data_IF_023482623501
#
_entry.id   IF_023482623501
#
_cell.length_a   1.000
_cell.length_b   1.000
_cell.length_c   1.000
_cell.angle_alpha   90.00
_cell.angle_beta   90.00
_cell.angle_gamma   90.00
#
_symmetry.space_group_name_H-M   'P 1'
#
loop_
_entity.id
_entity.type
_entity.pdbx_description
1 polymer ?
#
# COMPACT_ATOMS: atom_id res chain seq x y z
N UNK A 1 -53.53 -11.14 40.14
CA UNK A 1 -52.67 -12.29 41.10
C UNK A 1 -50.65 -12.16 40.54
N UNK A 2 -50.07 -11.23 41.77
CA UNK A 2 -49.30 -11.53 42.59
C UNK A 2 -47.88 -11.75 42.66
N UNK A 3 -47.78 -10.86 42.67
CA UNK A 3 -46.03 -10.88 43.42
C UNK A 3 -45.42 -11.95 44.01
N UNK A 4 -43.84 -12.35 43.77
CA UNK A 4 -42.70 -11.39 44.07
C UNK A 4 -41.34 -12.54 43.55
N UNK A 5 -40.48 -11.72 43.65
CA UNK A 5 -38.83 -12.83 43.39
C UNK A 5 -38.82 -13.06 44.52
N UNK A 6 -37.82 -14.72 44.31
CA UNK A 6 -36.65 -14.71 45.42
C UNK A 6 -35.31 -14.07 45.61
N UNK A 7 -35.06 -13.74 46.45
CA UNK A 7 -33.90 -13.48 47.10
C UNK A 7 -33.15 -13.63 48.13
N UNK A 8 -32.18 -13.62 49.04
CA UNK A 8 -31.07 -14.70 48.77
C UNK A 8 -30.81 -15.23 50.72
N UNK A 9 -30.05 -16.48 50.70
CA UNK A 9 -30.04 -16.51 52.17
C UNK A 9 -28.14 -16.18 52.37
N UNK A 10 -28.37 -15.33 53.34
CA UNK A 10 -27.23 -15.21 53.96
C UNK A 10 -26.53 -16.15 54.65
N UNK A 11 -25.17 -16.70 54.68
CA UNK A 11 -24.80 -17.07 56.00
C UNK A 11 -23.51 -15.90 56.60
N UNK A 12 -23.59 -15.63 57.70
CA UNK A 12 -22.49 -14.33 58.72
C UNK A 12 -21.37 -15.70 59.09
N UNK A 13 -19.61 -15.17 59.14
CA UNK A 13 -19.36 -14.62 60.44
C UNK A 13 -17.48 -14.31 59.48
N UNK A 14 -17.97 -12.81 60.19
CA UNK A 14 -16.90 -11.74 60.56
C UNK A 14 -15.78 -12.42 61.71
N UNK A 15 -14.76 -11.74 62.30
CA UNK A 15 -14.12 -10.54 61.10
C UNK A 15 -12.79 -10.14 60.99
N UNK A 16 -12.11 -9.31 60.60
CA UNK A 16 -10.39 -9.21 60.51
C UNK A 16 -10.30 -7.51 59.85
N UNK A 17 -10.28 -6.76 60.67
CA UNK A 17 -9.74 -5.15 61.02
C UNK A 17 -8.33 -5.25 59.50
N UNK A 18 -8.47 -3.98 59.45
CA UNK A 18 -7.62 -2.70 58.41
C UNK A 18 -6.45 -2.42 60.05
N UNK A 19 -5.22 -1.48 59.36
CA UNK A 19 -5.07 -0.84 58.45
C UNK A 19 -3.79 -1.02 57.85
N UNK A 20 -3.07 -0.32 56.96
CA UNK A 20 -1.74 0.13 56.57
C UNK A 20 -1.42 0.42 55.38
N UNK A 21 -0.82 1.92 55.15
CA UNK A 21 -0.50 2.30 53.89
C UNK A 21 1.05 1.84 53.88
N UNK A 22 1.84 1.97 52.80
CA UNK A 22 3.18 1.89 52.63
C UNK A 22 3.71 2.06 51.02
N UNK A 23 4.55 3.12 50.86
CA UNK A 23 5.08 3.05 49.29
C UNK A 23 5.90 2.50 48.66
N UNK A 24 5.78 2.49 47.00
CA UNK A 24 7.10 2.10 46.63
C UNK A 24 6.80 1.37 44.96
N UNK A 25 7.77 2.28 44.44
CA UNK A 25 8.36 1.71 43.08
C UNK A 25 8.87 0.41 43.20
N UNK A 26 8.99 -0.69 41.95
CA UNK A 26 10.22 -0.80 41.58
C UNK A 26 9.77 -1.50 40.10
N UNK A 27 10.89 -0.59 39.07
CA UNK A 27 11.07 -1.20 37.73
C UNK A 27 11.61 -2.37 37.82
N UNK A 28 10.96 -3.34 36.62
CA UNK A 28 11.82 -4.32 36.13
C UNK A 28 12.27 -4.40 34.25
N UNK A 29 13.28 -4.01 34.09
CA UNK A 29 13.96 -4.45 32.87
C UNK A 29 14.65 -5.80 33.66
N UNK A 30 14.55 -6.56 33.19
CA UNK A 30 15.62 -7.83 33.10
C UNK A 30 14.92 -8.76 32.65
N UNK A 31 15.58 -9.58 31.60
CA UNK A 31 15.96 -10.62 31.16
C UNK A 31 16.81 -10.72 29.70
N UNK A 32 18.04 -11.00 29.68
CA UNK A 32 18.80 -11.32 28.22
C UNK A 32 19.98 -11.81 28.76
N UNK A 33 19.97 -13.15 28.53
CA UNK A 33 20.91 -14.39 28.27
C UNK A 33 20.89 -15.36 28.98
N UNK A 34 21.00 -16.11 27.49
CA UNK A 34 22.12 -17.47 27.10
C UNK A 34 21.68 -18.80 26.56
N UNK A 35 22.32 -18.81 25.56
CA UNK A 35 22.83 -19.98 24.81
C UNK A 35 22.14 -20.96 24.60
N UNK A 36 22.07 -21.91 23.66
CA UNK A 36 21.56 -23.21 23.22
C UNK A 36 22.48 -24.64 23.97
N UNK A 37 21.77 -26.01 23.35
CA UNK A 37 20.88 -26.07 21.93
C UNK A 37 19.96 -27.77 22.87
N UNK A 38 19.41 -28.04 21.84
CA UNK A 38 18.17 -29.34 22.36
C UNK A 38 17.36 -29.67 21.34
N UNK A 39 17.32 -30.25 20.54
CA UNK A 39 16.58 -30.79 19.47
C UNK A 39 14.98 -30.87 20.10
N UNK A 40 13.91 -30.91 19.71
CA UNK A 40 12.57 -31.69 19.23
C UNK A 40 11.32 -30.87 18.97
N UNK A 41 10.88 -31.67 17.71
CA UNK A 41 8.95 -31.93 17.71
C UNK A 41 8.63 -30.35 17.47
N UNK A 42 8.30 -29.89 16.38
CA UNK A 42 6.99 -29.24 15.98
C UNK A 42 5.93 -29.71 16.17
N UNK A 43 4.52 -29.73 16.82
CA UNK A 43 3.35 -29.57 16.42
C UNK A 43 2.62 -28.70 16.20
N UNK A 44 2.50 -28.39 15.10
CA UNK A 44 1.36 -27.86 14.70
C UNK A 44 -0.43 -28.09 15.67
N UNK A 45 -0.87 -27.02 15.92
CA UNK A 45 -2.46 -27.17 16.16
C UNK A 45 -3.12 -25.69 16.14
N UNK A 46 -3.61 -25.16 15.27
CA UNK A 46 -4.45 -24.46 14.88
C UNK A 46 -5.42 -24.92 14.49
N UNK A 47 -6.44 -24.57 14.52
CA UNK A 47 -7.89 -25.47 14.35
C UNK A 47 -8.31 -23.34 13.80
N UNK A 48 -8.94 -23.44 12.86
CA UNK A 48 -10.01 -22.62 12.26
C UNK A 48 -10.57 -23.03 11.24
N UNK A 49 -11.49 -23.20 11.27
CA UNK A 49 -12.09 -23.53 9.88
C UNK A 49 -13.03 -22.39 9.45
N UNK A 50 -13.64 -22.58 8.04
CA UNK A 50 -15.21 -22.62 7.44
C UNK A 50 -14.61 -21.93 6.03
N UNK A 51 -15.12 -22.24 5.52
CA UNK A 51 -16.15 -22.24 4.22
C UNK A 51 -15.87 -22.28 2.68
N UNK A 52 -15.65 -23.58 2.37
CA UNK A 52 -15.65 -24.05 0.54
C UNK A 52 -17.62 -24.38 0.82
N UNK A 53 -17.73 -23.33 -0.06
CA UNK A 53 -19.46 -23.95 -1.12
C UNK A 53 -18.68 -23.16 -2.62
N UNK A 54 -18.74 -24.13 -3.49
CA UNK A 54 -19.26 -23.63 -5.01
C UNK A 54 -18.77 -24.99 -5.96
N UNK A 55 -19.74 -25.16 -6.14
CA UNK A 55 -19.83 -26.88 -6.89
C UNK A 55 -20.53 -25.94 -8.24
N UNK A 56 -19.14 -26.57 -9.28
CA UNK A 56 -19.29 -25.73 -10.75
C UNK A 56 -18.46 -26.88 -11.52
N UNK A 57 -19.80 -27.97 -11.58
CA UNK A 57 -19.49 -29.13 -12.49
C UNK A 57 -19.65 -28.50 -14.06
N UNK A 58 -18.97 -28.47 -15.09
CA UNK A 58 -19.70 -28.58 -16.68
C UNK A 58 -18.14 -29.08 -17.03
N UNK A 59 -18.63 -30.22 -18.25
CA UNK A 59 -18.04 -30.97 -19.04
C UNK A 59 -17.51 -30.24 -20.43
N UNK A 60 -15.83 -30.00 -20.77
CA UNK A 60 -15.53 -29.99 -21.72
C UNK A 60 -15.58 -31.04 -22.66
N UNK A 61 -16.18 -31.03 -23.61
CA UNK A 61 -16.11 -31.97 -25.19
C UNK A 61 -15.14 -30.87 -25.71
N UNK A 62 -13.95 -31.58 -26.11
CA UNK A 62 -13.14 -31.31 -26.75
C UNK A 62 -13.73 -31.91 -28.48
N UNK A 63 -13.24 -31.28 -29.09
CA UNK A 63 -13.61 -32.13 -30.78
C UNK A 63 -12.29 -32.19 -31.26
N UNK A 64 -11.33 -32.75 -31.30
CA UNK A 64 -10.02 -32.85 -32.05
C UNK A 64 -10.00 -32.72 -33.58
N UNK A 65 -9.04 -32.61 -34.33
CA UNK A 65 -8.56 -32.93 -35.65
C UNK A 65 -8.70 -32.09 -36.91
N UNK A 66 -8.84 -30.82 -37.69
CA UNK A 66 -7.07 -31.60 -38.27
C UNK A 66 -6.25 -30.67 -39.07
N UNK A 67 -5.00 -30.81 -39.48
CA UNK A 67 -4.27 -30.88 -40.21
C UNK A 67 -3.73 -29.24 -40.80
N UNK A 68 -2.47 -29.03 -40.07
CA UNK A 68 -1.44 -28.32 -40.79
C UNK A 68 -1.37 -29.26 -41.97
N UNK A 69 -1.03 -28.43 -43.32
CA UNK A 69 0.67 -28.36 -42.94
C UNK A 69 1.47 -26.88 -43.64
N UNK A 70 2.70 -26.63 -42.94
CA UNK A 70 3.92 -25.72 -43.34
C UNK A 70 4.33 -26.16 -44.87
N UNK A 71 4.66 -24.90 -45.74
CA UNK A 71 5.93 -24.69 -46.26
C UNK A 71 6.37 -23.37 -47.18
N UNK A 72 6.91 -22.89 -47.28
CA UNK A 72 7.90 -22.01 -48.18
C UNK A 72 7.78 -20.82 -48.98
N UNK A 73 8.78 -19.94 -48.16
CA UNK A 73 9.77 -19.02 -48.99
C UNK A 73 9.07 -18.01 -49.87
N UNK A 74 9.82 -16.94 -49.39
CA UNK A 74 10.28 -15.65 -49.89
C UNK A 74 9.81 -15.01 -51.38
N UNK A 75 10.37 -13.67 -51.43
CA UNK A 75 10.30 -12.27 -51.22
C UNK A 75 10.25 -11.20 -52.11
N UNK A 76 10.24 -9.69 -51.75
CA UNK A 76 11.22 -8.62 -52.13
C UNK A 76 9.46 -7.41 -51.99
N UNK A 77 9.70 -6.64 -51.07
CA UNK A 77 10.67 -5.42 -51.61
C UNK A 77 10.04 -4.02 -52.33
N UNK A 78 9.69 -2.78 -51.72
CA UNK A 78 10.04 -1.67 -51.69
C UNK A 78 9.17 -0.70 -51.17
N UNK A 79 10.11 -0.26 -50.50
CA UNK A 79 10.31 1.46 -50.08
C UNK A 79 8.76 2.52 -49.79
N UNK A 80 8.86 3.47 -49.21
CA UNK A 80 9.48 4.15 -48.16
C UNK A 80 9.03 5.29 -47.89
N UNK A 81 9.30 6.23 -46.53
CA UNK A 81 8.85 7.34 -45.76
C UNK A 81 8.83 8.60 -46.55
N UNK A 82 8.61 10.19 -45.86
CA UNK A 82 8.06 9.95 -44.54
C UNK A 82 7.03 11.22 -44.56
N UNK A 83 6.52 11.47 -43.24
CA UNK A 83 6.37 13.00 -42.40
C UNK A 83 6.00 13.97 -42.82
N UNK A 84 5.79 15.35 -42.20
CA UNK A 84 4.50 15.69 -41.17
C UNK A 84 3.76 16.44 -41.32
N UNK A 85 2.90 16.64 -40.57
CA UNK A 85 2.75 18.40 -40.00
C UNK A 85 0.79 18.33 -40.17
N UNK A 86 0.10 18.69 -39.33
CA UNK A 86 -0.46 20.42 -38.95
C UNK A 86 -2.13 20.31 -38.83
N UNK A 87 -2.82 20.41 -38.28
CA UNK A 87 -3.56 21.84 -37.68
C UNK A 87 -5.00 21.79 -37.84
N UNK A 88 -5.04 22.49 -36.46
CA UNK A 88 -5.99 23.34 -36.69
C UNK A 88 -8.08 22.50 -36.84
N UNK A 89 -8.20 22.60 -35.59
CA UNK A 89 -9.82 22.94 -34.95
C UNK A 89 -10.64 24.26 -36.21
N UNK A 90 -11.84 24.33 -35.97
CA UNK A 90 -12.66 24.39 -35.46
C UNK A 90 -14.18 23.93 -35.49
N UNK A 91 -14.98 24.03 -34.21
CA UNK A 91 -16.31 24.35 -33.75
C UNK A 91 -17.43 24.73 -35.39
N UNK A 92 -18.41 24.41 -36.03
CA UNK A 92 -19.34 25.32 -36.27
C UNK A 92 -20.59 24.94 -35.83
N UNK A 93 -21.14 25.26 -35.45
CA UNK A 93 -22.83 25.16 -35.00
C UNK A 93 -23.61 26.47 -36.07
N UNK A 94 -24.66 26.18 -36.66
CA UNK A 94 -25.69 27.11 -37.04
C UNK A 94 -26.49 25.97 -37.67
N UNK A 95 -27.78 26.36 -37.45
CA UNK A 95 -28.49 27.17 -37.41
C UNK A 95 -29.20 27.57 -38.74
N UNK A 96 -30.31 27.43 -39.15
CA UNK A 96 -31.43 27.36 -40.06
C UNK A 96 -32.45 25.90 -40.91
N UNK A 97 -34.04 26.42 -39.84
CA UNK A 97 -34.88 27.38 -40.64
C UNK A 97 -35.71 27.26 -41.75
N UNK A 98 -35.96 26.72 -42.32
CA UNK A 98 -37.29 26.07 -43.20
C UNK A 98 -37.07 25.79 -44.26
N UNK A 99 -37.72 24.98 -45.33
CA UNK A 99 -39.41 25.01 -45.16
C UNK A 99 -40.21 24.16 -45.86
N UNK A 100 -41.85 23.88 -45.98
CA UNK A 100 -41.99 22.96 -46.49
C UNK A 100 -42.55 23.64 -48.32
N UNK A 101 -42.41 22.13 -48.99
CA UNK A 101 -42.79 22.91 -50.66
C UNK A 101 -44.06 21.33 -50.80
N UNK A 102 -45.41 21.82 -51.02
CA UNK A 102 -45.97 20.81 -51.77
C UNK A 102 -46.04 21.51 -52.99
N UNK A 103 -45.88 19.96 -53.48
CA UNK A 103 -45.73 19.99 -55.34
C UNK A 103 -47.19 19.69 -55.73
N UNK A 104 -47.93 20.25 -55.98
CA UNK A 104 -49.45 20.02 -56.99
C UNK A 104 -48.79 19.95 -58.11
N UNK A 105 -48.63 18.83 -58.54
CA UNK A 105 -48.25 18.53 -60.22
C UNK A 105 -49.73 18.39 -61.25
N UNK A 106 -50.19 19.43 -61.36
CA UNK A 106 -51.46 19.08 -62.56
C UNK A 106 -50.87 18.87 -63.97
N UNK A 107 -51.29 17.14 -64.44
CA UNK A 107 -51.13 17.54 -66.01
C UNK A 107 -52.11 16.57 -66.55
N UNK A 108 -52.62 17.91 -66.86
CA UNK A 108 -54.43 17.60 -67.93
C UNK A 108 -53.52 17.34 -68.96
N UNK A 109 -53.32 15.94 -69.67
CA UNK A 109 -53.49 15.41 -71.04
C UNK A 109 -54.37 14.75 -71.46
N UNK A 110 -55.24 15.60 -72.28
CA UNK A 110 -56.27 15.45 -73.21
C UNK A 110 -56.54 14.05 -73.87
N UNK A 111 -57.38 13.35 -73.73
CA UNK A 111 -57.10 11.96 -74.41
C UNK A 111 -59.08 11.69 -73.70
N UNK A 112 -59.30 11.68 -75.39
CA UNK A 112 -60.50 11.43 -75.75
C UNK A 112 -61.86 9.88 -74.65
N UNK A 113 -62.92 10.40 -74.24
CA UNK A 113 -63.44 9.31 -73.68
C UNK A 113 -63.94 8.94 -75.06
N UNK A 114 -63.89 7.51 -75.81
CA UNK A 114 -64.61 7.75 -77.14
C UNK A 114 -65.99 6.56 -75.87
N UNK A 115 -66.91 6.90 -76.12
CA UNK A 115 -67.82 6.51 -75.72
C UNK A 115 -68.38 5.78 -76.94
N UNK A 116 -68.16 4.58 -77.34
CA UNK A 116 -69.34 3.73 -78.31
C UNK A 116 -69.52 2.90 -77.30
N UNK A 117 -70.75 2.33 -77.00
CA UNK A 117 -71.59 1.85 -76.55
C UNK A 117 -71.78 0.77 -77.41
N UNK A 118 -70.76 -0.27 -76.77
CA UNK A 118 -70.74 -1.79 -77.91
C UNK A 118 -71.24 -3.03 -76.68
N UNK A 119 -72.50 -3.44 -76.91
CA UNK A 119 -73.13 -4.34 -77.04
C UNK A 119 -72.86 -5.50 -75.58
N UNK A 120 -74.33 -5.40 -75.03
CA UNK A 120 -74.38 -6.76 -74.26
C UNK A 120 -73.88 -7.97 -74.17
N UNK A 121 -73.34 -8.74 -73.78
CA UNK A 121 -72.50 -9.89 -73.80
C UNK A 121 -72.50 -10.54 -72.48
N UNK A 122 -73.07 -10.56 -71.76
CA UNK A 122 -72.87 -11.36 -70.37
C UNK A 122 -72.79 -12.76 -70.93
N UNK A 123 -72.06 -13.20 -71.46
CA UNK A 123 -71.98 -14.64 -71.23
C UNK A 123 -71.35 -15.08 -69.79
N UNK A 124 -72.13 -15.81 -68.68
CA UNK A 124 -72.56 -16.23 -67.21
C UNK A 124 -70.90 -17.05 -67.58
N UNK A 125 -69.70 -16.35 -66.37
CA UNK A 125 -68.70 -16.88 -66.43
C UNK A 125 -68.77 -18.71 -66.29
N UNK A 126 -68.21 -19.61 -66.32
CA UNK A 126 -68.44 -20.90 -65.93
C UNK A 126 -68.35 -21.51 -64.31
N UNK A 127 -69.32 -21.85 -63.66
CA UNK A 127 -69.46 -21.62 -62.24
C UNK A 127 -68.37 -22.43 -61.83
N UNK A 128 -67.40 -23.06 -62.04
CA UNK A 128 -65.78 -23.36 -62.02
C UNK A 128 -65.19 -21.97 -61.78
N UNK A 129 -65.41 -21.25 -62.51
CA UNK A 129 -64.40 -20.34 -62.76
C UNK A 129 -64.59 -19.24 -61.60
N UNK A 130 -65.83 -18.99 -61.26
CA UNK A 130 -65.83 -18.26 -60.14
C UNK A 130 -65.82 -18.72 -58.70
N UNK A 131 -65.59 -20.13 -58.57
CA UNK A 131 -65.22 -21.03 -57.67
C UNK A 131 -63.73 -20.70 -57.30
N UNK A 132 -63.01 -20.97 -58.17
CA UNK A 132 -61.68 -20.58 -58.49
C UNK A 132 -61.29 -19.24 -58.02
N UNK A 133 -61.97 -18.49 -58.71
CA UNK A 133 -61.73 -16.66 -58.29
C UNK A 133 -61.97 -16.78 -56.85
N UNK A 134 -62.33 -17.21 -56.47
CA UNK A 134 -63.08 -17.12 -54.49
C UNK A 134 -62.00 -17.87 -53.63
N UNK A 135 -61.46 -18.90 -54.52
CA UNK A 135 -60.49 -19.52 -53.41
C UNK A 135 -59.33 -18.72 -53.55
N UNK A 136 -59.11 -17.88 -54.72
CA UNK A 136 -58.04 -17.10 -55.28
C UNK A 136 -57.65 -15.96 -54.27
N UNK A 137 -59.08 -15.74 -53.85
CA UNK A 137 -59.29 -14.35 -52.96
C UNK A 137 -59.04 -14.58 -51.53
N UNK A 138 -59.69 -15.54 -51.52
CA UNK A 138 -59.44 -16.34 -49.73
C UNK A 138 -58.16 -16.81 -49.43
N UNK A 139 -56.99 -17.09 -50.46
CA UNK A 139 -56.09 -17.55 -50.36
C UNK A 139 -54.90 -16.48 -50.26
N UNK A 140 -55.20 -15.09 -50.85
CA UNK A 140 -54.87 -13.84 -50.95
C UNK A 140 -55.24 -12.88 -49.82
N UNK A 141 -56.13 -13.21 -48.49
CA UNK A 141 -56.33 -13.04 -47.63
C UNK A 141 -55.67 -13.60 -46.73
N UNK A 142 -55.41 -14.97 -46.97
CA UNK A 142 -54.33 -15.76 -45.92
C UNK A 142 -53.16 -15.25 -46.03
N UNK A 143 -52.26 -14.83 -47.32
CA UNK A 143 -50.99 -14.34 -47.73
C UNK A 143 -50.86 -12.90 -46.96
N UNK A 144 -52.54 -12.05 -47.14
CA UNK A 144 -52.23 -10.70 -46.43
C UNK A 144 -52.10 -10.91 -45.18
N UNK A 145 -52.81 -11.92 -44.53
CA UNK A 145 -52.50 -11.90 -42.92
C UNK A 145 -51.48 -13.16 -42.08
N UNK A 146 -50.50 -13.63 -43.12
CA UNK A 146 -49.52 -14.09 -42.88
C UNK A 146 -48.22 -12.92 -43.18
N UNK A 147 -48.28 -11.94 -43.80
CA UNK A 147 -47.61 -11.21 -44.07
C UNK A 147 -47.53 -9.97 -42.83
N UNK A 148 -49.15 -9.69 -42.43
CA UNK A 148 -49.33 -8.69 -41.33
C UNK A 148 -48.43 -9.62 -40.08
N UNK A 149 -49.02 -10.55 -39.68
CA UNK A 149 -47.91 -11.51 -38.65
C UNK A 149 -46.51 -11.33 -38.48
N UNK A 150 -45.99 -11.80 -39.99
CA UNK A 150 -44.38 -11.46 -40.11
C UNK A 150 -43.88 -10.23 -39.58
N UNK A 151 -44.62 -8.76 -40.09
CA UNK A 151 -44.69 -7.43 -39.91
C UNK A 151 -44.59 -7.72 -38.27
N UNK A 152 -45.58 -7.79 -37.47
CA UNK A 152 -45.95 -7.85 -35.99
C UNK A 152 -44.42 -8.25 -35.24
N UNK A 153 -44.16 -9.01 -35.50
CA UNK A 153 -43.12 -10.44 -35.36
C UNK A 153 -41.93 -9.90 -35.62
N UNK A 154 -41.36 -8.93 -36.79
CA UNK A 154 -40.41 -8.61 -36.95
C UNK A 154 -40.05 -7.20 -36.13
N UNK A 155 -41.59 -6.11 -35.68
CA UNK A 155 -41.61 -5.34 -34.72
C UNK A 155 -41.19 -5.32 -33.43
N UNK A 156 -41.78 -7.11 -32.73
CA UNK A 156 -41.64 -7.54 -31.77
C UNK A 156 -39.97 -7.53 -31.12
N UNK A 157 -39.31 -8.33 -32.02
CA UNK A 157 -38.08 -8.69 -32.45
C UNK A 157 -36.85 -7.55 -32.10
N UNK A 158 -37.40 -6.74 -33.22
CA UNK A 158 -36.39 -5.36 -33.01
C UNK A 158 -36.79 -4.42 -31.97
N UNK A 159 -38.11 -4.88 -30.81
CA UNK A 159 -37.97 -3.92 -29.57
C UNK A 159 -37.39 -5.23 -28.74
N UNK A 160 -37.17 -6.61 -28.76
CA UNK A 160 -36.84 -7.15 -27.96
C UNK A 160 -35.05 -7.23 -28.09
N UNK A 161 -34.51 -6.77 -29.16
CA UNK A 161 -33.10 -6.64 -29.64
C UNK A 161 -32.93 -5.41 -29.04
N UNK A 162 -33.63 -4.30 -28.87
CA UNK A 162 -33.23 -2.87 -28.43
C UNK A 162 -33.36 -2.95 -26.94
N UNK A 163 -33.55 -3.83 -26.07
CA UNK A 163 -34.16 -3.97 -24.79
C UNK A 163 -32.95 -4.72 -24.21
N UNK A 164 -32.36 -5.50 -24.99
CA UNK A 164 -31.29 -6.96 -24.92
C UNK A 164 -29.98 -5.25 -24.62
N UNK A 165 -29.98 -4.57 -25.66
CA UNK A 165 -28.96 -3.71 -25.91
C UNK A 165 -28.55 -2.84 -24.76
N UNK A 166 -30.32 -2.17 -24.48
CA UNK A 166 -29.80 -1.16 -23.36
C UNK A 166 -29.82 -1.30 -22.19
N UNK A 167 -30.28 -3.12 -21.92
CA UNK A 167 -29.92 -3.75 -20.60
C UNK A 167 -28.32 -4.09 -20.33
N UNK A 168 -27.81 -4.69 -21.53
CA UNK A 168 -26.12 -5.07 -21.30
C UNK A 168 -25.63 -3.82 -21.23
N UNK A 169 -25.78 -2.44 -21.71
CA UNK A 169 -25.02 -0.61 -21.54
C UNK A 169 -25.57 -0.70 -19.84
N UNK A 170 -26.74 -0.71 -19.44
CA UNK A 170 -26.69 -0.39 -18.12
C UNK A 170 -25.94 -1.05 -16.85
N UNK A 171 -26.01 -2.42 -17.41
CA UNK A 171 -25.23 -3.28 -17.04
C UNK A 171 -24.13 -2.61 -16.55
N UNK A 172 -22.87 -2.46 -17.90
CA UNK A 172 -21.63 -2.61 -17.72
C UNK A 172 -21.21 -0.91 -17.33
N UNK A 173 -22.44 0.36 -17.57
CA UNK A 173 -22.36 1.54 -16.49
C UNK A 173 -22.32 1.40 -15.15
N UNK A 174 -22.89 0.54 -14.33
CA UNK A 174 -23.57 -0.11 -13.14
C UNK A 174 -21.88 -0.72 -12.50
N UNK A 175 -21.17 -1.96 -13.33
CA UNK A 175 -20.03 -2.35 -13.37
C UNK A 175 -18.72 -1.16 -13.00
N UNK A 176 -18.91 -0.07 -14.14
CA UNK A 176 -17.90 0.26 -14.00
C UNK A 176 -18.16 1.85 -13.12
N UNK A 177 -19.45 2.09 -12.32
CA UNK A 177 -19.47 2.92 -11.24
C UNK A 177 -19.26 1.97 -9.93
N UNK A 178 -19.25 1.17 -10.00
CA UNK A 178 -19.15 -0.27 -9.06
C UNK A 178 -17.73 -0.22 -8.80
N UNK A 179 -16.72 0.03 -10.31
CA UNK A 179 -15.49 0.16 -10.12
C UNK A 179 -15.11 0.94 -9.61
N UNK A 180 -15.39 2.49 -9.79
CA UNK A 180 -14.74 3.53 -9.66
C UNK A 180 -15.31 4.07 -8.13
N UNK A 181 -15.82 3.45 -7.40
CA UNK A 181 -17.39 3.79 -5.61
C UNK A 181 -15.65 3.02 -5.31
N UNK A 182 -15.40 1.38 -5.56
CA UNK A 182 -14.45 0.57 -4.95
C UNK A 182 -13.37 1.13 -5.00
N UNK A 183 -12.69 1.95 -5.90
CA UNK A 183 -11.06 2.06 -6.12
C UNK A 183 -10.99 4.01 -5.26
N UNK A 184 -12.26 4.37 -5.24
CA UNK A 184 -12.64 5.61 -4.71
C UNK A 184 -12.20 5.22 -3.08
N UNK A 185 -12.83 4.58 -2.79
CA UNK A 185 -13.03 3.99 -1.17
C UNK A 185 -11.70 3.39 -1.15
N UNK A 186 -10.94 2.37 -1.49
CA UNK A 186 -9.91 2.28 -1.56
C UNK A 186 -8.33 3.39 -0.99
N UNK A 187 -8.63 3.98 -2.18
CA UNK A 187 -8.02 5.64 -2.24
C UNK A 187 -7.69 6.51 -1.11
N UNK A 188 -9.43 6.53 -0.36
CA UNK A 188 -9.41 7.48 0.52
C UNK A 188 -8.68 6.28 2.11
N UNK A 189 -9.31 5.26 1.96
CA UNK A 189 -8.72 4.18 2.91
C UNK A 189 -7.12 4.71 2.92
N UNK A 190 -6.25 4.64 1.82
CA UNK A 190 -4.85 4.14 1.53
C UNK A 190 -4.18 5.63 2.14
N UNK A 191 -4.74 7.26 1.87
CA UNK A 191 -4.36 8.11 2.02
C UNK A 191 -4.55 8.14 3.48
N UNK A 192 -5.66 8.00 4.28
CA UNK A 192 -6.18 7.77 6.05
C UNK A 192 -4.95 6.98 6.53
N UNK A 193 -4.60 5.83 6.17
CA UNK A 193 -3.26 5.24 6.17
C UNK A 193 -2.23 6.11 6.29
N UNK A 194 -2.03 6.53 5.22
CA UNK A 194 -0.97 7.35 5.10
C UNK A 194 -0.46 8.26 5.79
N UNK A 195 -1.36 9.03 5.74
CA UNK A 195 -1.70 10.57 7.13
C UNK A 195 -1.65 9.57 8.51
N UNK A 196 -2.20 8.49 8.62
CA UNK A 196 -2.30 8.00 10.36
C UNK A 196 -0.35 7.79 10.41
N UNK A 197 0.22 6.83 9.93
CA UNK A 197 1.49 6.60 9.60
C UNK A 197 2.71 7.62 9.64
N UNK A 198 1.97 8.51 9.03
CA UNK A 198 3.09 10.23 9.52
C UNK A 198 3.22 10.83 10.33
N UNK A 199 1.42 10.93 11.10
CA UNK A 199 1.49 11.27 12.43
C UNK A 199 2.26 10.37 13.39
N UNK A 200 2.27 8.46 13.56
CA UNK A 200 3.41 7.76 14.41
C UNK A 200 4.66 8.50 14.13
N UNK A 201 4.85 8.36 12.70
CA UNK A 201 6.37 8.47 12.32
C UNK A 201 6.82 10.16 13.24
N UNK A 202 5.89 11.20 13.27
CA UNK A 202 6.65 12.51 13.71
C UNK A 202 6.72 12.77 15.09
N UNK A 203 5.87 11.27 15.97
CA UNK A 203 5.66 11.35 17.33
C UNK A 203 6.92 10.45 17.50
N UNK A 204 7.73 9.85 16.69
CA UNK A 204 8.54 9.03 17.24
C UNK A 204 10.03 10.12 16.76
N UNK A 205 9.80 10.74 16.22
CA UNK A 205 11.13 11.67 15.54
C UNK A 205 11.09 12.50 16.60
N UNK A 206 9.97 12.81 17.57
CA UNK A 206 9.82 14.19 18.79
C UNK A 206 10.52 13.42 20.49
N UNK A 207 10.00 12.09 19.94
CA UNK A 207 10.69 11.17 21.13
C UNK A 207 12.23 10.97 21.42
N UNK A 208 12.95 10.24 19.73
CA UNK A 208 14.00 10.24 19.60
C UNK A 208 14.89 11.61 20.05
N UNK A 209 14.06 12.51 19.52
CA UNK A 209 14.92 13.97 20.12
C UNK A 209 15.15 14.41 21.23
N UNK A 210 13.97 13.69 22.04
CA UNK A 210 14.09 14.29 23.73
C UNK A 210 15.01 13.52 24.12
N UNK A 211 15.07 11.85 23.69
CA UNK A 211 16.05 11.21 24.41
C UNK A 211 17.60 11.51 24.12
N UNK A 212 17.57 12.07 22.58
CA UNK A 212 18.77 12.31 22.20
C UNK A 212 19.37 13.65 23.59
N UNK A 213 18.24 14.59 23.63
CA UNK A 213 18.50 15.50 24.64
C UNK A 213 18.99 15.06 26.44
N UNK A 214 18.27 14.36 26.49
CA UNK A 214 18.51 13.40 27.60
C UNK A 214 19.81 12.85 27.72
N UNK A 215 19.93 12.03 26.89
CA UNK A 215 21.99 11.16 27.17
C UNK A 215 22.74 12.17 26.56
N UNK A 216 22.15 13.74 26.29
CA UNK A 216 23.43 15.11 26.17
C UNK A 216 23.22 15.73 27.36
N UNK A 217 22.36 15.60 28.44
CA UNK A 217 22.11 15.92 30.01
C UNK A 217 23.22 15.06 30.52
N UNK A 218 22.82 13.80 30.75
CA UNK A 218 23.33 12.91 31.24
C UNK A 218 24.85 12.54 31.00
N UNK A 219 25.57 13.04 29.90
CA UNK A 219 26.55 13.12 29.02
C UNK A 219 27.40 14.41 30.05
N UNK A 220 26.62 15.23 29.94
CA UNK A 220 27.38 16.57 30.21
C UNK A 220 27.29 16.31 31.87
N UNK A 221 26.31 15.91 32.68
CA UNK A 221 26.42 15.26 33.66
C UNK A 221 27.98 14.38 34.35
N UNK A 222 28.19 13.24 33.39
CA UNK A 222 29.33 12.36 33.70
C UNK A 222 30.65 13.48 33.29
N UNK A 223 30.45 14.33 32.52
CA UNK A 223 31.67 14.94 32.13
C UNK A 223 31.95 15.61 33.68
N UNK A 224 31.05 16.19 34.31
CA UNK A 224 31.27 16.91 35.40
C UNK A 224 31.92 16.05 36.50
N UNK A 225 31.33 14.51 36.54
CA UNK A 225 31.73 13.96 37.83
C UNK A 225 33.10 13.18 37.02
N UNK A 226 33.51 13.10 36.19
CA UNK A 226 34.82 13.01 35.59
C UNK A 226 35.71 13.93 36.42
N UNK A 227 35.76 15.26 35.84
CA UNK A 227 36.13 15.96 36.20
C UNK A 227 36.49 16.29 37.51
N UNK A 228 36.09 15.91 38.60
CA UNK A 228 36.02 15.65 40.11
C UNK A 228 36.33 14.84 40.52
N UNK A 229 36.43 13.99 39.79
CA UNK A 229 37.40 12.98 40.38
C UNK A 229 38.57 12.84 39.91
N UNK A 230 38.97 13.40 38.52
CA UNK A 230 40.61 13.72 38.10
C UNK A 230 40.80 14.78 39.22
N UNK A 231 40.38 15.69 39.42
CA UNK A 231 40.74 16.71 40.87
C UNK A 231 41.01 15.99 42.11
N UNK A 232 40.69 15.03 42.06
CA UNK A 232 41.10 14.34 43.57
C UNK A 232 41.75 13.25 43.50
N UNK A 233 42.03 12.89 42.17
CA UNK A 233 42.92 11.40 41.91
C UNK A 233 44.92 12.91 41.75
N UNK A 234 44.13 14.02 41.37
CA UNK A 234 45.04 14.74 41.37
C UNK A 234 45.83 15.21 42.79
N UNK A 235 45.08 15.39 43.36
CA UNK A 235 44.97 15.48 44.78
C UNK A 235 46.00 14.47 45.76
N UNK A 236 44.88 13.37 45.97
CA UNK A 236 45.42 11.93 46.58
C UNK A 236 47.26 11.63 45.77
N UNK A 237 47.20 12.20 44.29
CA UNK A 237 48.62 11.89 44.09
C UNK A 237 49.54 12.86 44.48
N UNK A 238 49.30 13.98 44.84
CA UNK A 238 50.51 14.98 45.24
C UNK A 238 50.41 14.50 46.75
N UNK A 239 49.56 14.47 47.71
CA UNK A 239 49.66 13.84 48.86
C UNK A 239 50.43 12.71 49.25
N UNK A 240 50.70 11.61 48.34
CA UNK A 240 51.21 10.46 47.97
C UNK A 240 53.09 10.74 47.38
N UNK A 241 52.82 11.74 46.77
CA UNK A 241 54.20 12.04 46.31
C UNK A 241 54.89 13.04 47.59
N UNK A 242 54.78 14.14 48.31
CA UNK A 242 54.43 14.75 49.51
C UNK A 242 55.34 13.37 50.82
N UNK A 243 54.54 12.51 50.49
CA UNK A 243 54.78 11.75 52.09
C UNK A 243 56.38 10.56 51.62
N UNK A 244 56.61 10.84 50.18
CA UNK A 244 57.80 10.35 49.68
C UNK A 244 59.12 10.65 50.41
N UNK A 245 59.64 12.36 50.47
CA UNK A 245 60.30 12.98 51.00
C UNK A 245 60.16 12.54 52.45
N UNK A 246 59.39 12.69 53.26
CA UNK A 246 59.11 12.78 54.74
C UNK A 246 59.74 11.40 55.28
N UNK A 247 59.12 10.40 54.84
CA UNK A 247 59.55 8.99 54.17
C UNK A 247 60.84 8.37 55.20
N UNK A 248 61.48 9.16 53.86
CA UNK A 248 63.44 9.21 53.94
C UNK A 248 63.87 10.08 55.18
N UNK A 249 63.08 11.37 54.95
CA UNK A 249 63.88 12.01 56.30
C UNK A 249 63.63 11.14 57.55
N UNK A 250 62.41 10.84 58.15
CA UNK A 250 62.02 9.74 59.35
C UNK A 250 63.28 8.54 59.33
N UNK A 251 63.73 8.11 58.29
CA UNK A 251 64.71 6.85 58.20
C UNK A 251 65.78 7.18 58.42
N UNK A 252 66.47 8.74 57.55
CA UNK A 252 67.75 9.38 57.78
C UNK A 252 68.12 9.76 59.10
N UNK A 253 66.84 10.45 59.97
CA UNK A 253 66.58 10.67 61.46
C UNK A 253 66.96 9.39 62.19
N UNK A 254 66.12 8.05 61.78
CA UNK A 254 66.42 7.28 62.46
C UNK A 254 67.91 6.32 62.63
N UNK A 255 68.09 6.48 61.43
CA UNK A 255 69.76 6.25 61.27
C UNK A 255 70.91 6.91 61.90
N UNK A 256 70.92 8.32 61.77
CA UNK A 256 71.58 9.45 62.57
C UNK A 256 71.18 9.41 64.07
N UNK A 257 70.19 8.77 64.24
CA UNK A 257 70.19 8.98 66.30
C UNK A 257 70.68 7.63 66.60
N UNK A 258 70.46 6.44 65.45
CA UNK A 258 71.36 5.49 65.50
C UNK A 258 72.58 5.88 66.03
N UNK A 259 73.50 6.85 65.71
CA UNK A 259 74.99 7.16 65.95
C UNK A 259 75.33 7.40 67.61
N UNK A 260 75.63 6.99 68.07
CA UNK A 260 76.13 7.56 69.48
C UNK A 260 77.33 8.80 69.70
N UNK A 261 76.20 9.82 69.59
CA UNK A 261 76.66 10.96 69.72
C UNK A 261 76.19 11.91 71.05
N UNK A 262 76.24 11.14 72.00
CA UNK A 262 76.15 11.71 73.19
C UNK A 262 76.54 10.48 74.41
N UNK A 263 77.90 10.67 74.73
CA UNK A 263 78.38 9.36 75.18
C UNK A 263 78.25 9.66 77.13
N UNK A 264 76.93 10.66 77.37
CA UNK A 264 76.92 10.17 78.70
C UNK A 264 75.27 10.23 79.08
N UNK A 265 74.06 9.91 77.94
CA UNK A 265 73.16 9.85 78.37
C UNK A 265 72.80 8.26 78.05
N UNK A 266 72.24 7.63 79.42
CA UNK A 266 72.28 5.81 79.06
C UNK A 266 71.39 5.17 77.69
N UNK A 267 72.03 4.33 77.88
CA UNK A 267 71.02 3.28 76.68
C UNK A 267 70.06 3.43 76.76
N UNK A 268 69.15 3.30 77.72
CA UNK A 268 67.80 2.95 77.77
C UNK A 268 67.22 4.78 77.04
N UNK A 269 67.46 5.73 77.19
CA UNK A 269 67.25 7.16 76.18
C UNK A 269 67.02 6.94 74.71
N UNK A 270 68.33 6.13 74.52
CA UNK A 270 68.60 6.13 72.41
C UNK A 270 67.74 4.76 72.52
N UNK A 271 66.94 3.79 72.99
CA UNK A 271 66.46 2.94 72.78
C UNK A 271 64.91 3.33 72.33
N UNK A 272 64.53 4.40 73.40
CA UNK A 272 63.18 5.08 73.16
C UNK A 272 63.07 5.86 72.37
N UNK A 273 64.12 6.98 72.12
CA UNK A 273 63.83 7.04 70.52
C UNK A 273 63.87 6.57 69.24
N UNK A 274 64.59 5.71 69.22
CA UNK A 274 64.54 5.07 67.92
C UNK A 274 63.43 4.40 67.98
N UNK A 275 62.97 3.78 68.99
CA UNK A 275 61.39 3.09 68.81
C UNK A 275 60.27 3.74 68.34
N UNK A 276 60.77 5.16 68.97
CA UNK A 276 59.50 6.09 68.16
C UNK A 276 59.65 6.58 67.42
N UNK A 277 61.30 6.75 66.74
CA UNK A 277 61.25 7.20 64.82
C UNK A 277 60.67 6.18 64.42
N UNK A 278 60.93 4.69 64.47
CA UNK A 278 60.72 3.55 63.41
C UNK A 278 59.14 3.50 63.97
N UNK A 279 58.31 3.85 64.85
CA UNK A 279 57.17 4.10 64.62
C UNK A 279 56.43 4.99 64.05
N UNK A 280 57.27 6.37 64.10
CA UNK A 280 56.81 7.36 63.15
C UNK A 280 56.90 7.18 61.02
N UNK A 281 58.26 6.47 61.06
CA UNK A 281 58.33 6.02 59.89
C UNK A 281 57.37 5.01 59.19
N UNK A 282 56.71 3.73 60.63
CA UNK A 282 55.94 2.56 59.98
C UNK A 282 54.49 3.46 60.00
N UNK A 283 53.64 4.68 60.65
CA UNK A 283 52.82 5.30 60.12
C UNK A 283 52.96 6.78 59.30
N UNK A 284 53.73 6.66 58.67
CA UNK A 284 54.46 7.47 57.77
C UNK A 284 53.97 6.49 56.44
N UNK A 285 54.64 5.04 56.51
CA UNK A 285 54.44 4.02 55.58
C UNK A 285 53.12 3.61 55.39
N UNK A 286 52.58 3.85 56.28
CA UNK A 286 50.67 3.18 56.47
C UNK A 286 50.28 4.15 55.90
N UNK A 287 50.72 5.66 55.94
CA UNK A 287 49.61 6.88 55.35
C UNK A 287 50.03 6.75 53.96
N UNK A 288 51.19 6.08 53.02
CA UNK A 288 51.45 6.06 51.92
C UNK A 288 50.73 5.06 51.48
N UNK A 289 50.87 3.71 52.41
CA UNK A 289 49.96 2.40 51.56
C UNK A 289 48.68 2.99 51.26
N UNK A 290 48.11 4.13 51.99
CA UNK A 290 46.38 4.41 52.09
C UNK A 290 46.44 5.50 51.42
N UNK A 291 47.15 6.01 51.03
CA UNK A 291 46.93 7.32 49.69
C UNK A 291 47.34 5.94 48.68
N UNK A 292 48.35 5.31 47.91
CA UNK A 292 48.09 4.70 46.94
C UNK A 292 46.80 3.91 46.51
N UNK A 293 46.14 3.45 47.83
CA UNK A 293 45.30 2.68 47.74
C UNK A 293 44.10 3.53 47.28
N UNK A 294 43.92 4.89 47.92
CA UNK A 294 42.69 6.12 47.44
C UNK A 294 42.90 6.28 46.13
N UNK A 295 44.65 6.69 45.28
CA UNK A 295 44.63 6.64 43.84
C UNK A 295 44.03 5.86 43.41
N UNK A 296 44.30 4.21 43.30
CA UNK A 296 44.06 3.24 42.68
C UNK A 296 42.53 2.94 42.59
N UNK A 297 41.55 3.29 43.69
CA UNK A 297 40.73 3.33 43.79
C UNK A 297 39.72 4.75 43.06
N UNK A 298 40.37 5.92 43.15
CA UNK A 298 39.66 6.59 42.46
C UNK A 298 40.22 6.87 40.48
N UNK A 299 41.28 6.15 40.34
CA UNK A 299 41.84 5.95 38.77
C UNK A 299 40.45 5.00 38.70
N UNK A 300 40.38 3.78 39.15
CA UNK A 300 39.66 3.02 38.56
C UNK A 300 37.58 3.93 38.62
N UNK A 301 37.47 4.52 39.59
CA UNK A 301 36.09 5.10 39.43
C UNK A 301 36.46 6.11 38.18
N UNK A 302 37.44 6.77 37.72
CA UNK A 302 37.56 7.60 36.78
C UNK A 302 37.74 6.97 35.41
N UNK A 303 38.17 5.71 34.83
CA UNK A 303 38.47 4.94 34.01
C UNK A 303 36.55 4.23 34.16
N UNK A 304 36.12 3.94 34.63
CA UNK A 304 34.41 3.51 34.43
C UNK A 304 33.67 4.85 34.21
N UNK A 305 33.54 5.87 35.03
CA UNK A 305 33.16 7.34 34.08
C UNK A 305 33.53 7.13 32.57
N UNK A 306 34.69 7.37 32.32
CA UNK A 306 35.59 7.74 30.87
C UNK A 306 34.98 6.35 30.17
N UNK A 307 34.73 5.22 30.43
CA UNK A 307 33.88 4.20 29.49
C UNK A 307 31.99 4.21 29.75
N UNK A 308 31.62 5.45 30.59
CA UNK A 308 30.11 5.48 30.29
C UNK A 308 29.80 6.76 29.34
N UNK A 309 30.75 7.52 29.30
CA UNK A 309 31.34 8.92 28.45
C UNK A 309 31.10 8.10 27.17
N UNK A 310 31.80 7.18 26.73
CA UNK A 310 31.88 6.80 25.47
C UNK A 310 31.07 5.83 24.95
N UNK A 311 30.19 5.62 26.00
CA UNK A 311 29.19 4.35 25.49
C UNK A 311 27.72 5.43 25.32
N UNK A 312 27.51 6.39 26.43
CA UNK A 312 26.49 7.50 26.05
C UNK A 312 26.76 8.15 24.39
N UNK A 313 28.16 8.55 24.17
CA UNK A 313 28.35 9.19 22.74
C UNK A 313 28.17 7.94 21.75
N UNK A 314 28.61 6.84 21.82
CA UNK A 314 28.02 6.03 21.06
C UNK A 314 26.47 5.69 21.14
N UNK A 315 25.71 5.76 21.96
CA UNK A 315 24.42 5.57 21.36
C UNK A 315 23.62 6.87 21.25
N UNK A 316 24.21 8.13 21.97
CA UNK A 316 23.58 9.48 21.16
C UNK A 316 23.79 9.08 19.49
N UNK A 317 24.84 9.17 19.29
CA UNK A 317 25.07 9.14 17.51
C UNK A 317 24.03 7.61 16.70
N UNK A 318 23.79 7.25 17.26
CA UNK A 318 22.89 5.91 16.95
C UNK A 318 21.47 6.55 16.66
N UNK A 319 21.56 7.26 17.57
CA UNK A 319 19.89 7.68 17.61
C UNK A 319 19.79 8.87 16.65
N UNK A 320 21.08 9.98 16.42
CA UNK A 320 20.94 10.54 15.06
C UNK A 320 21.28 9.75 14.01
N UNK A 321 21.46 9.11 13.85
CA UNK A 321 20.89 8.20 12.80
C UNK A 321 19.91 7.59 12.41
N UNK A 322 19.03 7.01 13.64
CA UNK A 322 18.01 6.95 13.59
C UNK A 322 16.91 7.78 12.95
N UNK A 323 17.37 9.43 13.72
CA UNK A 323 16.48 10.12 13.46
C UNK A 323 16.33 10.91 11.75
N UNK A 324 17.77 10.48 11.50
CA UNK A 324 18.26 11.22 10.12
C UNK A 324 17.34 10.18 9.03
N UNK A 325 17.25 9.33 9.37
CA UNK A 325 16.90 8.05 8.39
C UNK A 325 15.85 7.97 8.76
N UNK A 326 14.63 8.09 9.85
CA UNK A 326 13.61 8.39 9.93
C UNK A 326 12.83 9.62 9.47
N UNK A 327 13.51 11.00 8.89
CA UNK A 327 13.61 12.33 8.16
C UNK A 327 13.71 12.05 7.11
N UNK A 328 14.59 10.88 6.17
CA UNK A 328 14.56 10.73 5.14
C UNK A 328 13.79 9.94 4.22
N UNK A 329 12.96 9.18 5.38
CA UNK A 329 11.96 8.11 4.97
C UNK A 329 10.49 8.62 5.07
N UNK A 330 10.57 9.70 5.78
CA UNK A 330 9.28 10.92 6.04
C UNK A 330 9.37 11.45 4.65
N UNK A 331 10.73 12.00 4.33
CA UNK A 331 10.91 13.10 3.02
C UNK A 331 10.58 12.12 1.69
N UNK A 332 10.84 10.97 1.19
CA UNK A 332 10.87 9.60 0.18
C UNK A 332 9.34 9.89 0.45
N UNK A 333 8.77 10.07 1.03
CA UNK A 333 7.66 9.01 0.88
C UNK A 333 6.43 10.77 0.15
N UNK A 334 6.96 11.71 0.24
CA UNK A 334 6.27 13.15 -0.13
C UNK A 334 7.02 13.46 -1.57
N UNK A 335 8.03 12.76 -2.14
CA UNK A 335 7.97 13.19 -3.54
C UNK A 335 7.39 12.83 -4.60
N UNK A 336 6.02 12.65 -4.35
CA UNK A 336 5.05 12.69 -5.47
C UNK A 336 3.67 13.65 -5.23
N UNK A 337 4.06 14.37 -5.88
CA UNK A 337 2.91 15.51 -6.63
C UNK A 337 3.58 16.14 -7.70
N UNK A 338 2.45 15.38 -8.69
CA UNK A 338 2.01 16.33 -9.65
C UNK A 338 3.82 17.53 -10.66
N UNK A 339 3.43 16.75 -11.89
CA UNK A 339 3.96 17.60 -13.06
C UNK A 339 5.36 18.04 -13.42
N UNK A 340 5.77 17.32 -14.64
CA UNK A 340 6.49 18.15 -15.39
C UNK A 340 8.27 18.18 -15.42
N UNK A 341 8.92 16.97 -15.57
CA UNK A 341 10.21 17.82 -15.73
C UNK A 341 11.13 16.06 -16.37
N UNK A 342 11.94 16.89 -17.42
CA UNK A 342 12.83 15.85 -18.39
C UNK A 342 13.20 14.43 -18.01
N UNK A 343 13.85 13.52 -18.83
CA UNK A 343 14.11 12.33 -17.69
C UNK A 343 15.82 12.53 -17.84
N UNK A 344 16.69 12.84 -16.18
CA UNK A 344 17.74 12.74 -16.04
C UNK A 344 18.68 11.69 -16.62
N UNK A 345 19.64 11.89 -17.18
CA UNK A 345 20.57 10.70 -18.08
C UNK A 345 20.84 10.00 -17.02
N UNK A 346 21.15 8.72 -17.55
CA UNK A 346 22.07 7.52 -16.70
C UNK A 346 22.80 7.85 -15.96
N UNK A 347 22.80 7.25 -14.65
CA UNK A 347 23.98 6.60 -13.79
C UNK A 347 23.40 6.85 -12.25
N UNK A 348 22.73 6.32 -11.87
CA UNK A 348 22.65 5.87 -10.35
C UNK A 348 22.73 4.23 -9.74
N UNK A 349 23.03 3.24 -9.04
CA UNK A 349 22.72 2.35 -8.47
C UNK A 349 21.83 2.19 -7.14
N UNK A 350 20.46 2.12 -7.93
CA UNK A 350 19.59 2.04 -6.44
C UNK A 350 19.74 1.11 -5.55
N UNK A 351 20.45 1.29 -4.34
CA UNK A 351 20.50 0.31 -3.06
C UNK A 351 19.59 1.43 -2.79
N UNK A 352 18.08 0.80 -2.18
CA UNK A 352 17.04 1.19 -1.44
C UNK A 352 16.50 0.09 -1.18
N UNK A 353 16.48 -0.24 0.25
CA UNK A 353 15.65 -1.23 0.82
C UNK A 353 13.82 -0.65 0.97
N UNK A 354 13.46 -0.50 -0.21
CA UNK A 354 11.70 -0.22 0.38
C UNK A 354 11.13 -1.20 1.55
N UNK A 355 10.41 -0.17 2.29
CA UNK A 355 9.94 -0.74 3.65
C UNK A 355 9.38 -1.89 2.99
N UNK A 356 9.10 -3.00 3.73
CA UNK A 356 8.32 -4.18 3.10
C UNK A 356 6.33 -3.95 3.09
N UNK A 357 5.66 -3.28 3.70
CA UNK A 357 4.99 -2.31 3.51
C UNK A 357 4.60 -1.53 2.20
N UNK A 358 5.47 -0.80 1.84
CA UNK A 358 5.17 0.15 0.63
C UNK A 358 5.56 -0.54 -0.36
N UNK A 359 6.10 -1.71 -0.53
CA UNK A 359 5.72 -2.71 -1.69
C UNK A 359 5.31 -3.80 -1.89
N UNK A 360 3.79 -3.76 -0.68
CA UNK A 360 3.09 -4.21 -0.25
C UNK A 360 1.83 -3.44 -1.55
N UNK A 361 2.36 -1.91 -0.80
CA UNK A 361 0.54 -1.17 -1.40
C UNK A 361 1.07 -1.28 -2.98
N UNK A 362 2.54 -1.06 -3.46
CA UNK A 362 2.86 -0.95 -4.85
C UNK A 362 2.42 -2.40 -5.56
N UNK A 363 2.57 -3.52 -5.00
CA UNK A 363 1.99 -4.48 -5.83
C UNK A 363 0.59 -4.19 -6.09
N UNK A 364 -0.30 -3.95 -4.65
CA UNK A 364 -2.03 -3.57 -4.87
C UNK A 364 -2.24 -2.78 -5.96
N UNK A 365 -1.53 -2.05 -6.15
CA UNK A 365 -1.73 -0.91 -7.31
C UNK A 365 -1.36 -1.57 -8.22
N UNK A 366 -0.24 -1.67 -8.69
CA UNK A 366 0.19 -2.59 -9.94
C UNK A 366 -1.17 -3.80 -10.11
N UNK A 367 -1.72 -4.73 -9.27
CA UNK A 367 -2.78 -5.73 -10.03
C UNK A 367 -4.22 -4.58 -10.15
N UNK A 368 -4.86 -3.14 -9.28
CA UNK A 368 -5.42 -2.64 -9.28
C UNK A 368 -5.46 -2.21 -10.93
N UNK A 369 -3.98 -1.47 -11.38
CA UNK A 369 -4.10 -1.38 -12.53
C UNK A 369 -4.30 -2.17 -13.66
N UNK A 370 -3.93 -3.38 -13.38
CA UNK A 370 -3.84 -4.61 -14.28
C UNK A 370 -5.50 -4.76 -14.49
N UNK A 371 -5.87 -4.94 -13.31
CA UNK A 371 -7.23 -5.28 -13.28
C UNK A 371 -8.17 -4.30 -13.82
N UNK A 372 -7.98 -2.82 -13.98
CA UNK A 372 -8.38 -1.70 -14.56
C UNK A 372 -7.84 -2.08 -15.99
N UNK A 373 -6.80 -1.89 -16.61
CA UNK A 373 -6.49 -2.00 -17.49
C UNK A 373 -6.69 -3.41 -18.51
N UNK A 374 -7.17 -4.77 -18.38
CA UNK A 374 -8.19 -5.81 -18.50
C UNK A 374 -9.43 -5.58 -18.59
N UNK A 375 -10.04 -4.83 -17.48
CA UNK A 375 -11.54 -4.55 -17.76
C UNK A 375 -11.86 -3.40 -19.03
N UNK A 376 -11.21 -2.62 -19.16
CA UNK A 376 -10.88 -1.36 -20.06
C UNK A 376 -10.23 -2.20 -21.35
N UNK A 377 -9.65 -2.93 -21.36
CA UNK A 377 -9.84 -3.86 -22.94
C UNK A 377 -11.21 -4.90 -23.00
N UNK A 378 -11.51 -5.48 -21.92
CA UNK A 378 -12.64 -6.65 -22.25
C UNK A 378 -13.86 -5.08 -22.74
N UNK A 379 -14.19 -3.97 -21.89
CA UNK A 379 -14.94 -3.22 -22.58
C UNK A 379 -14.88 -2.92 -23.93
N UNK A 380 -13.94 -2.61 -24.43
CA UNK A 380 -13.22 -2.07 -25.59
C UNK A 380 -13.56 -3.04 -26.99
N UNK A 381 -13.58 -4.43 -26.12
CA UNK A 381 -13.38 -5.60 -27.13
C UNK A 381 -15.05 -5.97 -27.47
N UNK A 382 -16.35 -5.65 -26.25
CA UNK A 382 -17.52 -5.56 -26.41
C UNK A 382 -17.95 -4.41 -27.52
N UNK A 383 -17.17 -3.33 -27.49
CA UNK A 383 -17.66 -2.57 -27.38
C UNK A 383 -17.25 -2.59 -29.28
N UNK A 384 -16.45 -3.14 -29.82
CA UNK A 384 -15.88 -3.92 -31.06
C UNK A 384 -16.37 -4.87 -31.60
N UNK A 385 -16.69 -5.61 -30.80
CA UNK A 385 -17.97 -6.63 -31.22
C UNK A 385 -19.40 -6.06 -31.47
N UNK A 386 -20.00 -5.08 -31.00
CA UNK A 386 -21.14 -4.24 -30.59
C UNK A 386 -21.28 -3.73 -32.25
N UNK A 387 -20.27 -2.84 -32.34
CA UNK A 387 -19.36 -2.40 -33.58
C UNK A 387 -19.80 -3.13 -34.74
N UNK A 388 -18.77 -4.46 -34.55
CA UNK A 388 -18.90 -5.55 -35.98
C UNK A 388 -20.47 -6.08 -36.00
N UNK A 389 -21.16 -6.16 -34.75
CA UNK A 389 -22.74 -6.82 -35.32
C UNK A 389 -23.87 -5.86 -35.72
N UNK A 390 -23.60 -4.75 -35.14
CA UNK A 390 -24.35 -3.50 -36.03
C UNK A 390 -23.84 -3.13 -37.60
N UNK A 391 -22.40 -3.09 -38.08
CA UNK A 391 -21.42 -3.29 -39.52
C UNK A 391 -22.74 -4.42 -40.13
N UNK A 392 -22.50 -5.81 -39.63
CA UNK A 392 -23.26 -6.82 -40.12
C UNK A 392 -24.78 -6.42 -39.96
N UNK A 393 -25.37 -6.10 -39.57
CA UNK A 393 -26.58 -5.99 -39.69
C UNK A 393 -27.41 -4.85 -40.58
N UNK A 394 -26.64 -3.79 -40.65
CA UNK A 394 -26.67 -2.74 -41.23
C UNK A 394 -26.15 -3.70 -42.78
N UNK A 395 -25.77 -4.10 -42.94
CA UNK A 395 -25.38 -4.67 -44.14
C UNK A 395 -26.27 -5.72 -44.68
N UNK A 396 -26.65 -6.47 -43.72
CA UNK A 396 -28.22 -7.19 -44.08
C UNK A 396 -29.30 -6.45 -44.42
N UNK A 397 -29.32 -5.71 -43.40
CA UNK A 397 -30.46 -4.25 -43.98
C UNK A 397 -30.85 -3.76 -45.09
N UNK A 398 -29.38 -3.60 -45.69
CA UNK A 398 -29.49 -3.01 -47.06
C UNK A 398 -29.40 -3.97 -48.07
N UNK A 399 -29.20 -5.24 -47.75
CA UNK A 399 -29.34 -6.48 -48.82
C UNK A 399 -30.41 -6.85 -48.68
N UNK A 400 -31.13 -6.69 -48.05
CA UNK A 400 -32.70 -7.10 -47.46
C UNK A 400 -33.70 -6.18 -48.33
N UNK A 401 -33.21 -4.64 -48.17
CA UNK A 401 -34.11 -3.86 -48.72
C UNK A 401 -33.64 -3.91 -50.58
N UNK A 402 -32.34 -4.34 -51.24
CA UNK A 402 -31.93 -4.25 -52.58
C UNK A 402 -32.80 -5.17 -52.79
N UNK A 403 -32.81 -6.46 -52.24
CA UNK A 403 -33.85 -7.62 -52.49
C UNK A 403 -35.26 -7.35 -52.55
N UNK A 404 -35.87 -6.48 -51.89
CA UNK A 404 -37.25 -6.35 -51.94
C UNK A 404 -37.65 -5.24 -53.06
N UNK A 405 -36.34 -4.37 -52.95
CA UNK A 405 -36.75 -3.57 -54.38
C UNK A 405 -36.73 -4.48 -55.66
N UNK A 406 -35.69 -4.95 -55.67
CA UNK A 406 -35.92 -5.95 -56.81
C UNK A 406 -37.14 -6.99 -56.77
N UNK A 407 -37.62 -7.02 -55.92
CA UNK A 407 -38.94 -8.17 -56.12
C UNK A 407 -39.97 -7.24 -56.33
N UNK A 408 -39.73 -5.90 -55.93
CA UNK A 408 -41.22 -4.83 -56.61
C UNK A 408 -41.01 -4.77 -58.15
N UNK A 409 -39.88 -4.26 -58.74
CA UNK A 409 -39.48 -4.26 -59.78
C UNK A 409 -39.98 -5.25 -60.75
N UNK A 410 -39.79 -6.70 -60.03
CA UNK A 410 -39.83 -7.85 -61.15
C UNK A 410 -41.80 -7.89 -60.77
N UNK A 411 -42.64 -7.53 -60.07
CA UNK A 411 -43.88 -7.49 -60.30
C UNK A 411 -44.50 -6.56 -60.88
N UNK A 412 -43.63 -5.51 -61.23
CA UNK A 412 -44.58 -4.14 -61.87
C UNK A 412 -44.22 -4.27 -63.50
N UNK A 413 -43.39 -5.24 -63.90
CA UNK A 413 -42.92 -5.74 -64.89
C UNK A 413 -43.85 -7.01 -65.30
#
# INVERSE_FOLDING_TARGET
MAFKPVVPKLRSTHPGVRPGLSESQVSLTHLLGAEKPGSLSCRASTLSDSGRNSLSSLPTYSTGCSQHPEAGTLPATLHGPPDPTGGCRPSNSDSGRSSSSKSTGSLSGRGRPSSESGSCGRSPLPSEEAMLVRELEDKLREREAELQLLRDSLDENEVAICQVYEEKQRRCEQELEGLRQRCAAQARQAAQAAQRGQQVLQLQVLQLQQEKKQLQEDLAQLLQERDLLERRCASFQREHTELAPRLEETKWESWRSGVPSCWGCGRSCGRRGRSCSERRAQGLQEAARLKALELEVCANELQRRKSEADLFRAKAGRLEQEVAGLREATRGRCHQPGEGCPPPAEGCPQSSEEPRGSAGLRRQLERLRAEVALERQRGQEQRDAFEQERSTWQGEKERVIHYQKQLQYSYIQ
#
